data_IF_576767058507
#
_entry.id   IF_576767058507
#
_cell.length_a   1.000
_cell.length_b   1.000
_cell.length_c   1.000
_cell.angle_alpha   90.00
_cell.angle_beta   90.00
_cell.angle_gamma   90.00
#
_symmetry.space_group_name_H-M   'P 1'
#
loop_
_entity.id
_entity.type
_entity.pdbx_description
1 polymer ?
#
# COMPACT_ATOMS: atom_id res chain seq x y z
N UNK A 1 19.01 17.94 28.24
CA UNK A 1 18.55 18.82 26.86
C UNK A 1 18.47 17.79 25.74
N UNK A 2 16.76 17.78 25.73
CA UNK A 2 16.52 17.21 24.19
C UNK A 2 16.91 17.50 23.21
N UNK A 3 17.81 16.90 22.33
CA UNK A 3 18.78 17.39 21.11
C UNK A 3 17.41 17.19 19.99
N UNK A 4 18.19 18.33 19.10
CA UNK A 4 16.64 18.11 17.71
C UNK A 4 16.08 17.13 17.32
N UNK A 5 17.09 16.24 17.36
CA UNK A 5 16.73 14.85 16.50
C UNK A 5 15.44 14.26 17.07
N UNK A 6 15.66 14.10 18.65
CA UNK A 6 14.69 13.37 19.21
C UNK A 6 13.46 14.14 19.06
N UNK A 7 13.22 15.77 18.94
CA UNK A 7 12.36 16.61 18.40
C UNK A 7 11.54 16.01 17.46
N UNK A 8 12.22 15.79 16.29
CA UNK A 8 11.78 15.63 14.95
C UNK A 8 11.40 13.84 15.14
N UNK A 9 12.43 13.02 15.62
CA UNK A 9 11.20 11.76 15.82
C UNK A 9 10.04 11.50 16.44
N UNK A 10 10.02 12.15 17.26
CA UNK A 10 8.74 12.58 18.04
C UNK A 10 7.44 13.06 17.30
N UNK A 11 7.77 13.83 16.73
CA UNK A 11 6.96 14.78 15.87
C UNK A 11 6.54 13.93 14.57
N UNK A 12 7.53 13.16 14.16
CA UNK A 12 7.11 12.45 12.68
C UNK A 12 6.42 10.90 13.25
N UNK A 13 6.78 10.26 14.77
CA UNK A 13 5.87 9.34 15.21
C UNK A 13 4.18 9.87 15.61
N UNK A 14 4.27 11.43 15.55
CA UNK A 14 2.79 11.67 16.04
C UNK A 14 1.86 11.94 14.98
N UNK A 15 3.02 12.40 13.66
CA UNK A 15 2.01 12.22 12.57
C UNK A 15 1.69 10.88 12.12
N UNK A 16 2.47 10.18 12.03
CA UNK A 16 2.20 8.48 11.52
C UNK A 16 1.15 8.37 12.12
N UNK A 17 1.14 8.25 13.71
CA UNK A 17 0.33 7.87 14.64
C UNK A 17 -1.40 8.23 14.19
N UNK A 18 -0.97 9.77 13.79
CA UNK A 18 -2.45 10.27 13.37
C UNK A 18 -3.03 9.99 12.41
N UNK A 19 -2.20 9.35 11.04
CA UNK A 19 -2.18 9.44 9.66
C UNK A 19 -3.00 7.18 10.01
N UNK A 20 -2.43 6.54 11.00
CA UNK A 20 -2.64 5.36 10.92
C UNK A 20 -4.20 5.52 11.65
N UNK A 21 -4.38 6.41 12.50
CA UNK A 21 -5.81 6.54 13.80
C UNK A 21 -7.01 6.79 12.22
N UNK A 22 -6.69 7.94 11.49
CA UNK A 22 -7.78 8.11 10.45
C UNK A 22 -7.61 6.90 9.31
N UNK A 23 -6.35 6.67 8.86
CA UNK A 23 -6.76 5.23 7.54
C UNK A 23 -7.37 4.41 7.87
N UNK A 24 -7.34 3.90 10.00
CA UNK A 24 -7.58 2.42 10.47
C UNK A 24 -8.95 2.80 11.00
N UNK A 25 -9.80 3.97 11.46
CA UNK A 25 -10.96 4.65 12.00
C UNK A 25 -10.85 3.96 13.72
N UNK A 26 -9.49 4.05 14.10
CA UNK A 26 -9.10 3.67 15.46
C UNK A 26 -8.32 4.31 16.03
N UNK A 27 -7.84 4.00 17.50
CA UNK A 27 -7.28 4.61 18.31
C UNK A 27 -5.87 4.14 18.27
N UNK A 28 -4.51 5.06 18.28
CA UNK A 28 -3.18 4.17 18.84
C UNK A 28 -3.22 3.02 19.83
N UNK A 29 -3.85 3.06 21.40
CA UNK A 29 -4.14 2.38 21.66
C UNK A 29 -4.91 1.31 21.63
N UNK A 30 -6.06 1.14 20.48
CA UNK A 30 -6.16 0.13 20.50
C UNK A 30 -5.49 -0.33 19.24
N UNK A 31 -4.87 0.00 18.39
CA UNK A 31 -4.24 -0.60 17.03
C UNK A 31 -2.58 -1.55 18.35
N UNK A 32 -2.11 -0.52 18.91
CA UNK A 32 -1.24 -0.92 19.95
C UNK A 32 -1.49 -2.64 20.79
N UNK A 33 -2.55 -2.69 21.02
CA UNK A 33 -3.17 -3.52 22.11
C UNK A 33 -3.59 -4.95 21.06
N UNK A 34 -4.35 -4.19 20.25
CA UNK A 34 -4.40 -5.56 19.45
C UNK A 34 -3.00 -6.22 18.40
N UNK A 35 -2.27 -5.18 18.13
CA UNK A 35 -0.71 -5.56 17.43
C UNK A 35 0.20 -5.86 18.60
N UNK A 36 -0.26 -5.89 19.75
CA UNK A 36 1.20 -6.08 20.75
C UNK A 36 1.86 -7.15 20.91
N UNK A 37 1.68 -8.44 20.16
CA UNK A 37 2.81 -9.82 20.18
C UNK A 37 2.84 -9.73 18.36
N UNK A 38 3.97 -10.17 17.91
CA UNK A 38 4.51 -10.90 16.76
C UNK A 38 4.32 -12.52 16.72
N UNK A 39 4.10 -12.73 16.08
CA UNK A 39 4.12 -14.50 15.50
C UNK A 39 5.71 -14.66 15.41
N UNK A 40 6.21 -16.09 15.74
CA UNK A 40 7.53 -16.38 15.69
C UNK A 40 7.56 -15.89 13.98
N UNK A 41 8.73 -15.39 13.65
CA UNK A 41 9.70 -15.54 12.73
C UNK A 41 9.25 -14.07 11.34
N UNK A 42 8.41 -13.10 12.10
CA UNK A 42 7.61 -11.89 11.83
C UNK A 42 9.08 -10.78 11.25
N UNK A 43 9.67 -10.47 12.36
CA UNK A 43 10.75 -9.62 12.35
C UNK A 43 12.11 -10.05 11.87
N UNK A 44 11.89 -11.40 11.69
CA UNK A 44 13.06 -11.69 10.28
C UNK A 44 12.95 -11.99 8.79
N UNK A 45 11.52 -11.79 9.13
CA UNK A 45 11.10 -11.92 7.52
C UNK A 45 11.32 -10.72 6.65
N UNK A 46 12.12 -10.43 5.55
CA UNK A 46 11.69 -9.33 4.51
C UNK A 46 10.24 -9.27 3.87
N UNK A 47 9.77 -7.91 3.98
CA UNK A 47 8.73 -7.68 3.37
C UNK A 47 8.46 -7.61 1.51
N UNK A 48 7.74 -8.17 1.10
CA UNK A 48 7.43 -7.79 -0.68
C UNK A 48 8.31 -6.49 -0.93
N UNK A 49 8.46 -5.90 -2.65
CA UNK A 49 8.81 -4.55 -2.59
C UNK A 49 8.09 -3.72 -3.25
N UNK A 50 6.70 -4.73 -3.72
CA UNK A 50 5.17 -4.04 -3.87
C UNK A 50 4.43 -5.24 -2.96
N UNK A 51 2.97 -4.80 -2.45
CA UNK A 51 2.85 -3.46 -2.25
C UNK A 51 4.38 -3.18 -0.82
N UNK A 52 5.13 -1.67 -0.84
CA UNK A 52 6.09 -1.43 -0.02
C UNK A 52 5.11 -1.55 1.73
N UNK A 53 6.18 -2.15 2.36
CA UNK A 53 5.63 -2.23 4.13
C UNK A 53 6.40 -1.59 5.02
N UNK A 54 6.39 -0.99 6.12
CA UNK A 54 6.47 -0.35 7.05
C UNK A 54 6.44 -1.14 8.07
N UNK A 55 6.94 -1.18 9.05
CA UNK A 55 7.21 -1.68 10.27
C UNK A 55 7.14 -0.80 11.45
N UNK A 56 5.97 -1.00 12.07
CA UNK A 56 5.63 0.24 12.72
C UNK A 56 6.36 0.25 14.62
N UNK A 57 7.18 -0.97 14.59
CA UNK A 57 7.68 -0.79 16.06
C UNK A 57 8.41 0.32 16.82
N UNK A 58 8.68 1.33 16.33
CA UNK A 58 8.44 2.73 16.88
C UNK A 58 7.52 3.59 17.46
N UNK A 59 6.15 3.17 17.12
CA UNK A 59 5.34 3.28 17.95
C UNK A 59 4.25 2.30 18.67
N UNK A 60 5.51 1.02 18.99
CA UNK A 60 4.82 -0.02 19.69
C UNK A 60 3.68 -0.78 19.12
N UNK A 61 3.80 -0.69 17.86
CA UNK A 61 2.44 -1.52 17.23
C UNK A 61 3.81 -3.19 16.52
N UNK A 62 3.38 -4.21 16.69
CA UNK A 62 4.26 -5.10 15.84
C UNK A 62 3.85 -5.60 15.05
N UNK A 63 3.79 -4.71 13.91
CA UNK A 63 3.06 -5.05 12.93
C UNK A 63 3.55 -4.43 11.15
N UNK A 64 3.33 -4.63 10.38
CA UNK A 64 3.67 -3.77 9.14
C UNK A 64 2.75 -3.03 8.63
N UNK A 65 2.37 -1.88 8.29
CA UNK A 65 1.39 -1.53 7.54
C UNK A 65 1.88 -1.27 6.10
N UNK A 66 1.35 -0.92 5.04
CA UNK A 66 0.90 -1.46 3.56
C UNK A 66 -0.20 -0.31 2.87
N UNK A 67 -0.07 0.31 1.90
CA UNK A 67 -1.01 1.03 1.15
C UNK A 67 -0.56 1.16 -0.21
N UNK A 68 -1.23 0.95 -0.73
CA UNK A 68 -1.34 0.78 -2.35
C UNK A 68 -2.59 1.12 -3.07
N UNK A 69 -2.76 1.15 -3.94
CA UNK A 69 -3.81 1.15 -4.64
C UNK A 69 -4.27 0.08 -6.05
N UNK A 70 -5.37 -0.09 -5.92
CA UNK A 70 -6.05 -1.39 -6.59
C UNK A 70 -6.80 -0.73 -7.83
N UNK A 71 -6.89 -1.38 -9.01
CA UNK A 71 -8.52 -1.53 -9.78
C UNK A 71 -9.26 -1.95 -8.52
N UNK A 72 -11.22 -1.13 -9.13
CA UNK A 72 -11.52 -1.54 -8.06
C UNK A 72 -12.60 -2.84 -8.35
N UNK A 73 -12.37 -3.34 -9.79
CA UNK A 73 -12.19 -4.56 -10.10
C UNK A 73 -11.85 -6.04 -9.28
N UNK A 74 -10.07 -5.64 -8.62
CA UNK A 74 -9.92 -6.33 -7.97
C UNK A 74 -9.93 -6.18 -6.41
N UNK A 75 -11.00 -5.60 -5.80
CA UNK A 75 -11.12 -5.59 -4.18
C UNK A 75 -11.46 -7.20 -4.03
N UNK A 76 -12.60 -8.04 -4.98
CA UNK A 76 -12.75 -9.34 -4.44
C UNK A 76 -11.68 -10.15 -4.68
N UNK A 77 -10.26 -9.43 -4.67
CA UNK A 77 -9.03 -10.48 -4.67
C UNK A 77 -8.17 -10.56 -3.74
N UNK A 78 -8.21 -8.99 -3.36
CA UNK A 78 -8.07 -8.75 -1.43
C UNK A 78 -8.46 -9.75 -0.75
N UNK A 79 -10.32 -9.64 -0.48
CA UNK A 79 -10.48 -10.31 0.54
C UNK A 79 -10.35 -11.57 0.14
N UNK A 80 -10.06 -12.59 -1.08
CA UNK A 80 -9.89 -14.10 -1.19
C UNK A 80 -8.24 -14.47 -0.99
N UNK A 81 -7.49 -13.44 -0.82
CA UNK A 81 -6.14 -14.23 -0.54
C UNK A 81 -5.85 -13.60 0.99
N UNK A 82 -6.75 -12.67 1.90
CA UNK A 82 -6.60 -12.59 2.92
C UNK A 82 -7.00 -13.73 3.92
N UNK A 83 -8.52 -14.05 3.07
CA UNK A 83 -9.39 -15.36 3.85
C UNK A 83 -8.54 -17.32 3.13
N UNK A 84 -7.61 -17.04 2.13
CA UNK A 84 -6.90 -17.94 1.63
C UNK A 84 -5.70 -18.24 2.21
N UNK A 85 -5.13 -16.90 3.20
CA UNK A 85 -4.59 -17.36 4.27
C UNK A 85 -4.56 -17.76 5.59
N UNK A 86 -5.64 -18.26 5.03
CA UNK A 86 -6.37 -18.79 7.01
C UNK A 86 -6.90 -17.63 7.65
N UNK A 87 -7.16 -16.42 7.30
CA UNK A 87 -8.12 -15.44 8.13
C UNK A 87 -9.54 -15.54 8.09
N UNK A 88 -10.05 -15.28 9.22
CA UNK A 88 -11.53 -15.09 9.56
C UNK A 88 -12.06 -13.49 9.98
N UNK A 89 -13.00 -13.02 8.91
CA UNK A 89 -13.29 -11.31 9.69
C UNK A 89 -14.28 -11.52 10.69
N UNK A 90 -13.78 -11.34 11.38
CA UNK A 90 -14.76 -11.30 12.81
C UNK A 90 -15.67 -9.80 13.32
N UNK A 91 -15.06 -8.41 12.00
CA UNK A 91 -16.02 -7.48 11.42
C UNK A 91 -15.62 -6.85 10.12
N UNK A 92 -16.23 -6.22 10.04
CA UNK A 92 -15.84 -5.36 8.74
C UNK A 92 -14.03 -4.60 8.75
N UNK A 93 -13.50 -5.43 7.65
CA UNK A 93 -12.26 -4.55 7.81
C UNK A 93 -11.07 -5.67 8.82
N UNK A 94 -11.31 -6.13 9.77
CA UNK A 94 -10.67 -7.10 10.64
C UNK A 94 -10.86 -8.58 10.69
N UNK A 95 -10.09 -8.79 10.95
CA UNK A 95 -9.54 -10.23 10.26
C UNK A 95 -8.39 -11.10 11.51
N UNK A 96 -8.78 -12.58 11.88
CA UNK A 96 -8.02 -12.97 13.04
C UNK A 96 -7.34 -14.73 12.27
N UNK A 97 -6.54 -15.12 12.30
CA UNK A 97 -5.91 -16.14 12.29
C UNK A 97 -7.30 -17.34 12.87
N UNK A 98 -7.41 -18.13 11.85
CA UNK A 98 -7.82 -19.59 12.64
C UNK A 98 -7.66 -20.74 12.44
N UNK A 99 -5.71 -20.89 12.37
CA UNK A 99 -5.07 -22.10 12.99
C UNK A 99 -5.32 -22.85 14.15
N UNK A 100 -5.90 -22.07 14.97
CA UNK A 100 -6.29 -22.35 16.30
C UNK A 100 -6.48 -21.31 17.28
N UNK A 101 -7.20 -21.92 18.25
CA UNK A 101 -7.65 -20.65 19.15
C UNK A 101 -6.39 -19.91 19.83
N UNK A 102 -5.21 -20.07 19.76
CA UNK A 102 -4.06 -19.44 19.98
C UNK A 102 -3.21 -18.55 18.87
N UNK A 103 -4.36 -18.29 18.07
CA UNK A 103 -3.60 -18.01 16.33
C UNK A 103 -3.47 -15.88 16.61
N UNK A 104 -1.99 -15.67 17.03
CA UNK A 104 -2.10 -14.26 17.55
C UNK A 104 -2.10 -13.25 16.08
N UNK A 105 -2.37 -13.91 14.98
CA UNK A 105 -2.68 -13.52 13.59
C UNK A 105 -3.41 -12.42 13.49
N UNK A 106 -3.36 -11.37 12.65
CA UNK A 106 -3.96 -10.22 12.74
C UNK A 106 -4.33 -9.52 11.31
N UNK A 107 -5.07 -9.62 10.70
CA UNK A 107 -4.89 -8.47 9.64
C UNK A 107 -6.06 -7.22 9.78
N UNK A 108 -6.07 -5.96 9.66
CA UNK A 108 -6.71 -4.64 9.63
C UNK A 108 -6.60 -4.03 8.24
N UNK A 109 -7.97 -4.27 7.56
CA UNK A 109 -7.81 -3.68 5.97
C UNK A 109 -8.82 -2.45 5.82
N UNK A 110 -8.40 -1.22 5.82
CA UNK A 110 -9.65 -0.28 4.82
C UNK A 110 -9.00 -0.37 3.62
N UNK A 111 -10.39 -0.52 2.46
CA UNK A 111 -10.52 -0.08 1.40
C UNK A 111 -11.14 1.59 1.08
N UNK A 112 -10.71 2.51 0.28
CA UNK A 112 -11.36 3.98 0.20
C UNK A 112 -11.30 3.58 -1.48
N UNK A 113 -12.33 4.24 -1.78
CA UNK A 113 -12.60 4.39 -3.53
C UNK A 113 -11.86 5.93 -3.73
N UNK A 114 -10.33 6.15 -4.37
CA UNK A 114 -10.03 7.52 -4.58
C UNK A 114 -9.22 7.14 -6.12
N UNK A 115 -8.94 8.29 -7.06
CA UNK A 115 -8.49 8.53 -7.89
C UNK A 115 -8.62 7.11 -9.37
N UNK A 116 -10.40 6.89 -9.47
CA UNK A 116 -10.58 5.97 -10.22
C UNK A 116 -10.80 4.37 -9.97
N UNK A 117 -9.78 4.48 -8.83
CA UNK A 117 -9.54 2.84 -7.79
C UNK A 117 -10.21 3.04 -6.67
N UNK A 118 -9.40 1.90 -6.29
CA UNK A 118 -9.26 1.48 -4.44
C UNK A 118 -8.20 1.90 -3.63
N UNK A 119 -7.97 2.35 -2.70
CA UNK A 119 -6.72 2.21 -1.93
C UNK A 119 -6.89 1.85 -0.88
N UNK A 120 -6.04 0.83 -1.00
CA UNK A 120 -5.88 -0.35 0.39
C UNK A 120 -4.80 -0.43 1.31
N UNK A 121 -5.23 -0.19 2.16
CA UNK A 121 -4.46 -0.09 3.13
C UNK A 121 -4.41 -1.31 4.53
N UNK A 122 -3.64 -1.95 4.82
CA UNK A 122 -3.40 -3.41 5.46
C UNK A 122 -2.23 -2.70 6.50
N UNK A 123 -2.69 -3.40 7.87
CA UNK A 123 -1.95 -3.82 8.87
C UNK A 123 -1.71 -5.11 9.08
N UNK A 124 -0.91 -5.62 9.85
CA UNK A 124 -1.11 -7.27 9.94
C UNK A 124 0.60 -7.33 10.46
N UNK A 125 0.88 -8.75 11.16
CA UNK A 125 1.81 -8.74 12.13
C UNK A 125 1.97 -10.03 10.99
N UNK A 126 1.50 -10.53 10.10
CA UNK A 126 2.00 -11.79 9.12
C UNK A 126 2.24 -11.24 8.05
N UNK A 127 3.40 -12.08 7.73
CA UNK A 127 4.48 -11.86 6.49
C UNK A 127 3.55 -12.56 5.52
N UNK A 128 3.29 -13.52 5.22
CA UNK A 128 3.37 -14.32 4.18
C UNK A 128 1.89 -13.94 3.68
N UNK A 129 0.87 -13.08 4.79
CA UNK A 129 -0.30 -12.41 3.91
C UNK A 129 0.29 -11.08 2.64
N UNK A 130 1.36 -10.34 3.30
CA UNK A 130 1.78 -9.49 2.24
C UNK A 130 2.28 -10.29 1.34
N UNK A 131 3.08 -11.11 1.02
CA UNK A 131 3.43 -12.02 -0.14
C UNK A 131 2.47 -12.56 -1.17
N UNK A 132 1.26 -12.71 -0.56
CA UNK A 132 0.34 -13.31 -0.97
C UNK A 132 -0.35 -12.21 -1.78
N UNK A 133 0.00 -10.86 -1.10
CA UNK A 133 -0.96 -9.84 -1.78
C UNK A 133 0.01 -9.26 -2.89
N UNK A 134 1.22 -9.67 -2.98
CA UNK A 134 2.44 -8.93 -3.86
C UNK A 134 2.04 -10.56 -5.13
N UNK A 135 2.05 -11.85 -5.02
CA UNK A 135 1.98 -12.88 -5.66
C UNK A 135 0.31 -12.66 -6.84
N UNK A 136 -0.76 -11.73 -6.23
CA UNK A 136 -1.58 -11.76 -7.19
C UNK A 136 -1.97 -10.74 -7.90
N UNK A 137 -0.45 -9.97 -7.98
CA UNK A 137 -0.44 -9.00 -9.60
C UNK A 137 -1.27 -8.16 -9.36
N UNK A 138 -1.47 -7.58 -8.19
CA UNK A 138 -1.68 -6.25 -8.18
C UNK A 138 -1.95 -5.13 -9.00
N UNK A 139 -2.86 -4.30 -9.11
CA UNK A 139 -2.52 -3.50 -10.05
C UNK A 139 -3.24 -1.79 -9.79
N UNK A 140 -2.70 -0.67 -9.63
CA UNK A 140 -3.49 0.70 -9.65
C UNK A 140 -4.28 1.01 -11.48
N UNK A 141 -4.85 1.59 -11.52
CA UNK A 141 -5.59 2.27 -12.64
C UNK A 141 -4.61 2.66 -13.02
N UNK A 142 -4.66 2.82 -14.58
CA UNK A 142 -3.34 3.45 -15.37
C UNK A 142 -4.28 5.08 -15.20
N UNK A 143 -3.03 5.91 -15.56
CA UNK A 143 -3.03 7.20 -15.17
C UNK A 143 -4.22 7.66 -15.95
N UNK A 144 -4.76 7.91 -17.32
CA UNK A 144 -6.03 8.00 -17.95
C UNK A 144 -7.21 7.54 -17.64
N UNK A 145 -7.20 6.57 -16.42
CA UNK A 145 -8.40 6.06 -15.54
C UNK A 145 -8.16 6.86 -14.19
N UNK A 146 -7.08 7.60 -13.62
CA UNK A 146 -7.31 7.80 -12.30
C UNK A 146 -7.33 9.27 -12.66
N UNK A 147 -6.76 10.00 -14.16
CA UNK A 147 -7.42 11.49 -13.80
C UNK A 147 -8.29 11.62 -15.45
N UNK A 148 -8.97 11.22 -15.70
CA UNK A 148 -9.76 11.68 -17.20
C UNK A 148 -9.65 12.61 -17.68
N UNK A 149 -9.78 14.01 -17.25
CA UNK A 149 -9.49 14.84 -17.49
C UNK A 149 -8.29 15.83 -17.86
N UNK A 150 -7.28 15.25 -17.92
CA UNK A 150 -6.00 15.41 -17.68
C UNK A 150 -5.69 15.10 -19.37
N UNK A 151 -5.14 16.10 -19.75
CA UNK A 151 -4.31 16.24 -20.66
C UNK A 151 -2.93 15.78 -21.05
N UNK A 152 -2.14 14.38 -21.76
CA UNK A 152 -1.02 13.99 -21.03
C UNK A 152 0.05 15.12 -21.21
N UNK A 153 -0.03 16.05 -22.78
CA UNK A 153 0.92 17.00 -23.45
C UNK A 153 1.22 18.12 -22.64
N UNK A 154 0.19 18.88 -21.26
CA UNK A 154 -0.02 19.72 -21.11
C UNK A 154 0.55 19.55 -19.23
N UNK A 155 1.26 18.55 -19.04
CA UNK A 155 1.29 18.17 -17.41
C UNK A 155 2.69 18.47 -17.15
N UNK A 156 3.70 18.66 -18.10
CA UNK A 156 4.95 19.43 -17.66
C UNK A 156 5.41 19.35 -16.45
N UNK A 157 5.94 19.34 -15.31
CA UNK A 157 6.24 18.67 -13.87
C UNK A 157 4.88 18.34 -13.45
N UNK A 158 5.22 16.93 -13.14
CA UNK A 158 4.10 16.50 -11.93
C UNK A 158 3.61 17.57 -10.52
N UNK A 159 2.86 18.42 -10.23
CA UNK A 159 2.76 18.62 -8.92
C UNK A 159 1.55 18.58 -8.26
N UNK A 160 1.22 18.59 -7.04
CA UNK A 160 -0.14 18.37 -6.32
C UNK A 160 -0.57 16.85 -6.34
N UNK A 161 -1.89 17.15 -6.67
CA UNK A 161 -2.57 15.41 -6.44
C UNK A 161 -2.39 14.08 -6.98
N UNK A 162 -1.82 15.13 -8.56
CA UNK A 162 -1.10 14.21 -9.82
C UNK A 162 0.36 13.46 -9.31
N UNK A 163 1.30 14.27 -8.71
CA UNK A 163 2.81 13.92 -8.14
C UNK A 163 2.79 12.87 -7.05
N UNK A 164 1.59 13.62 -5.95
CA UNK A 164 1.24 12.57 -5.13
C UNK A 164 0.91 11.21 -5.22
N UNK A 165 -0.51 11.03 -6.15
CA UNK A 165 -0.49 10.09 -6.68
C UNK A 165 0.57 8.89 -7.77
N UNK A 166 0.89 9.72 -8.18
CA UNK A 166 2.22 9.28 -9.38
C UNK A 166 3.11 8.17 -8.30
N UNK A 167 3.64 9.26 -7.41
CA UNK A 167 4.82 8.58 -6.68
C UNK A 167 4.57 7.74 -5.38
N UNK A 168 3.40 7.91 -5.10
CA UNK A 168 2.70 6.66 -3.94
C UNK A 168 1.94 5.58 -4.46
N UNK A 169 1.54 5.31 -5.59
CA UNK A 169 0.87 4.42 -6.15
C UNK A 169 0.94 3.91 -7.18
N UNK A 170 1.71 5.04 -8.24
CA UNK A 170 2.02 4.50 -9.97
C UNK A 170 3.04 3.98 -9.64
N UNK A 171 4.15 5.03 -9.00
CA UNK A 171 5.78 4.32 -9.41
C UNK A 171 6.20 2.90 -8.59
N UNK A 172 5.47 2.75 -7.79
CA UNK A 172 6.10 1.88 -6.81
C UNK A 172 5.55 0.49 -7.31
N UNK A 173 4.25 0.37 -8.08
CA UNK A 173 4.05 -0.76 -8.93
C UNK A 173 4.65 -0.50 -10.18
N UNK A 174 4.55 0.37 -11.44
CA UNK A 174 5.37 0.39 -12.30
C UNK A 174 6.99 0.14 -12.49
N UNK A 175 7.33 -0.07 -11.03
CA UNK A 175 8.97 0.27 -10.81
C UNK A 175 9.21 -1.68 -10.86
N UNK A 176 7.94 -2.48 -10.18
CA UNK A 176 8.06 -3.53 -9.94
C UNK A 176 7.83 -4.63 -11.73
N UNK A 177 7.32 -3.79 -13.07
CA UNK A 177 7.52 -4.37 -14.31
C UNK A 177 8.69 -4.65 -14.85
N UNK A 178 9.36 -5.19 -15.55
CA UNK A 178 10.42 -5.40 -16.77
C UNK A 178 9.67 -5.14 -17.69
N UNK A 179 10.45 -4.47 -18.67
CA UNK A 179 10.24 -3.66 -19.95
C UNK A 179 9.35 -3.86 -21.02
N UNK A 180 8.97 -5.40 -20.89
CA UNK A 180 8.14 -6.23 -21.73
C UNK A 180 6.26 -6.33 -20.93
N UNK A 181 6.47 -6.26 -19.58
CA UNK A 181 5.02 -6.26 -18.81
C UNK A 181 5.11 -4.80 -19.24
N UNK A 182 5.63 -4.18 -18.90
CA UNK A 182 5.22 -2.12 -18.80
C UNK A 182 4.81 -2.11 -20.42
N UNK A 183 5.25 -2.73 -21.39
CA UNK A 183 4.44 -2.44 -23.15
C UNK A 183 3.49 -3.51 -22.73
N UNK A 184 3.29 -4.54 -22.55
CA UNK A 184 1.87 -5.62 -22.67
C UNK A 184 0.80 -4.69 -21.98
N UNK A 185 1.19 -4.82 -20.37
CA UNK A 185 0.33 -3.47 -19.50
C UNK A 185 -0.06 -2.27 -20.19
N UNK A 186 0.42 -1.63 -21.13
CA UNK A 186 -0.12 -0.25 -21.67
C UNK A 186 -0.77 -0.51 -22.92
N UNK A 187 -0.30 -1.77 -23.81
CA UNK A 187 -0.91 -2.25 -24.74
C UNK A 187 -2.16 -2.55 -24.09
N UNK A 188 -2.30 -3.40 -23.74
CA UNK A 188 -4.11 -4.26 -23.15
C UNK A 188 -4.88 -3.25 -22.41
N UNK A 189 -4.29 -1.92 -21.99
CA UNK A 189 -5.06 -1.01 -21.52
C UNK A 189 -5.55 0.76 -22.28
N UNK A 190 -4.70 0.11 -23.84
CA UNK A 190 -5.21 1.01 -24.76
C UNK A 190 -5.17 2.36 -23.94
N UNK A 191 -3.75 2.28 -23.84
CA UNK A 191 -3.13 3.36 -23.66
C UNK A 191 -2.80 4.29 -25.09
N UNK A 192 -3.19 5.32 -25.25
CA UNK A 192 -2.81 6.24 -26.59
C UNK A 192 -1.25 6.72 -26.42
N UNK A 193 -0.82 7.22 -27.53
CA UNK A 193 0.37 7.67 -27.67
C UNK A 193 1.10 8.52 -26.70
N UNK A 194 0.21 10.14 -26.89
CA UNK A 194 0.42 10.96 -25.91
C UNK A 194 0.51 10.17 -24.03
N UNK A 195 0.01 9.19 -23.99
CA UNK A 195 -0.45 8.70 -22.25
C UNK A 195 1.09 7.82 -22.19
N UNK A 196 1.25 7.16 -23.87
CA UNK A 196 2.63 6.28 -23.52
C UNK A 196 3.77 7.24 -23.05
N UNK A 197 4.22 7.85 -23.76
CA UNK A 197 4.89 8.79 -23.72
C UNK A 197 5.39 9.70 -22.18
N UNK A 198 3.87 10.17 -21.67
CA UNK A 198 3.96 11.13 -20.75
C UNK A 198 4.31 9.60 -19.46
N UNK A 199 3.63 8.73 -19.85
CA UNK A 199 4.77 7.46 -18.49
C UNK A 199 5.99 7.41 -18.45
N UNK A 200 6.65 7.05 -19.89
CA UNK A 200 8.40 6.99 -20.09
C UNK A 200 8.68 8.06 -19.19
N UNK A 201 8.41 9.22 -19.84
CA UNK A 201 8.88 10.74 -19.73
C UNK A 201 9.40 10.64 -17.84
N UNK A 202 8.03 10.95 -17.23
CA UNK A 202 8.11 10.58 -16.04
C UNK A 202 8.22 9.59 -15.02
N UNK A 203 8.58 8.25 -15.54
CA UNK A 203 9.52 7.28 -15.20
C UNK A 203 11.46 7.53 -14.88
N UNK A 204 11.23 8.40 -16.10
CA UNK A 204 13.13 8.43 -16.61
C UNK A 204 13.44 9.46 -15.05
N UNK A 205 12.62 10.00 -14.75
CA UNK A 205 12.87 11.67 -13.98
C UNK A 205 13.01 10.98 -12.25
N UNK A 206 12.29 9.77 -11.81
CA UNK A 206 12.05 9.20 -10.32
C UNK A 206 13.46 8.63 -10.47
N UNK A 207 14.50 8.16 -10.82
CA UNK A 207 15.31 7.56 -10.96
C UNK A 207 16.98 8.19 -11.21
N UNK A 208 16.64 9.30 -10.65
CA UNK A 208 17.80 10.10 -10.31
C UNK A 208 18.97 10.16 -8.76
N UNK A 209 19.68 9.69 -8.75
CA UNK A 209 20.19 9.60 -6.84
C UNK A 209 20.41 11.02 -6.29
#
# INVERSE_FOLDING_TARGET
MVGIRKLLDMRINRERTRALECIFDTTHKELRHNFLVAPPGFLDSKPPVFPSAQYLGDIDIKATVTTFQIEKQQIPVIYGVIEGCGFVSVRPGIYVGNKSEHDIRKVQLTITNRFGGAVVSVLSNDMDALWKLHGAQLNPPPPWIAFPDTDPDSLGSLQGVIEYWWTTFWNPFWDTLDSAKQDEFLHDRNATLAWRECVFAHHSIARRP
#
